data_IF_139882909139
#
_entry.id   IF_139882909139
#
_cell.length_a   1.000
_cell.length_b   1.000
_cell.length_c   1.000
_cell.angle_alpha   90.00
_cell.angle_beta   90.00
_cell.angle_gamma   90.00
#
_symmetry.space_group_name_H-M   'P 1'
#
loop_
_entity.id
_entity.type
_entity.pdbx_description
1 polymer ?
#
# COMPACT_ATOMS: atom_id res chain seq x y z
N UNK A 1 -15.62 -2.47 2.63
CA UNK A 1 -14.76 -1.57 3.46
C UNK A 1 -13.40 -1.15 3.28
N UNK A 2 -12.71 0.07 2.93
CA UNK A 2 -11.27 0.10 1.99
C UNK A 2 -10.49 -0.95 2.70
N UNK A 3 -9.31 -1.23 2.74
CA UNK A 3 -8.56 -1.49 3.93
C UNK A 3 -7.14 -0.39 3.51
N UNK A 4 -7.01 -0.23 5.23
CA UNK A 4 -5.85 0.71 5.26
C UNK A 4 -4.51 -0.11 5.22
N UNK A 5 -3.73 0.72 4.67
CA UNK A 5 -2.16 0.91 4.61
C UNK A 5 -1.46 2.11 5.25
N UNK A 6 -0.68 2.15 6.44
CA UNK A 6 0.08 3.07 6.81
C UNK A 6 1.45 3.53 6.67
N UNK A 7 2.26 3.81 6.29
CA UNK A 7 3.84 3.74 6.36
C UNK A 7 3.94 5.10 7.17
N UNK A 8 4.74 4.90 8.48
CA UNK A 8 5.07 5.93 9.29
C UNK A 8 6.26 5.65 10.01
N UNK A 9 7.09 6.90 10.19
CA UNK A 9 8.22 7.05 10.82
C UNK A 9 8.48 5.92 12.36
N UNK A 10 9.70 5.74 12.50
CA UNK A 10 9.66 4.77 13.79
C UNK A 10 11.03 5.07 14.39
N UNK A 11 11.65 4.74 15.89
CA UNK A 11 12.12 5.24 16.46
C UNK A 11 13.47 4.55 15.85
N UNK A 12 13.45 3.26 15.19
CA UNK A 12 14.90 2.94 14.51
C UNK A 12 14.62 2.99 12.50
N UNK A 13 13.93 3.92 12.09
CA UNK A 13 13.28 3.23 10.92
C UNK A 13 12.24 4.46 10.70
N UNK A 14 11.86 3.01 10.11
CA UNK A 14 10.05 3.21 9.39
C UNK A 14 9.55 1.97 9.22
N UNK A 15 7.88 2.11 9.45
CA UNK A 15 7.27 0.70 9.68
C UNK A 15 5.93 1.02 8.92
N UNK A 16 5.36 -0.33 7.89
CA UNK A 16 4.53 -0.04 7.03
C UNK A 16 3.58 -1.51 8.00
N UNK A 17 2.28 -0.69 8.22
CA UNK A 17 1.15 -1.18 9.24
C UNK A 17 -0.02 -1.14 8.33
N UNK A 18 -0.94 -2.63 8.21
CA UNK A 18 -2.00 -2.08 8.00
C UNK A 18 -3.19 -3.43 8.58
N UNK A 19 -4.64 -2.58 8.17
CA UNK A 19 -5.47 -3.67 8.44
C UNK A 19 -5.51 -5.38 8.69
N UNK A 20 -4.67 -5.85 7.21
CA UNK A 20 -4.53 -7.56 7.93
C UNK A 20 -3.35 -7.97 8.57
N UNK A 21 -2.37 -7.42 8.37
CA UNK A 21 -1.30 -8.06 9.34
C UNK A 21 -0.77 -8.09 11.17
N UNK A 22 -1.38 -8.69 11.57
CA UNK A 22 -0.96 -8.91 12.94
C UNK A 22 0.39 -8.51 13.47
N UNK A 23 1.49 -8.21 12.71
CA UNK A 23 2.54 -7.49 13.12
C UNK A 23 2.92 -6.50 11.56
N UNK A 24 3.59 -5.25 12.39
CA UNK A 24 4.07 -4.49 11.68
C UNK A 24 5.63 -4.45 11.14
N UNK A 25 5.33 -4.90 9.47
CA UNK A 25 6.72 -4.60 9.04
C UNK A 25 8.04 -3.58 9.10
N UNK A 26 9.13 -3.67 9.27
CA UNK A 26 9.71 -2.51 9.83
C UNK A 26 11.08 -2.02 8.99
N UNK A 27 11.54 -1.14 8.26
CA UNK A 27 12.58 -1.18 6.76
C UNK A 27 13.47 0.16 7.56
N UNK A 28 14.22 0.31 7.24
CA UNK A 28 15.90 1.11 7.55
C UNK A 28 15.52 2.22 6.79
N UNK A 29 15.00 2.41 5.76
CA UNK A 29 14.27 3.55 4.99
C UNK A 29 13.12 4.13 4.37
N UNK A 30 12.76 5.12 4.51
CA UNK A 30 11.39 5.45 4.46
C UNK A 30 11.11 5.38 2.82
N UNK A 31 11.49 4.98 1.71
CA UNK A 31 11.62 4.90 0.34
C UNK A 31 11.71 3.38 0.03
N UNK A 32 12.04 2.49 1.56
CA UNK A 32 11.75 1.09 1.12
C UNK A 32 10.45 0.60 1.38
N UNK A 33 10.10 1.70 2.54
CA UNK A 33 8.71 1.62 3.69
C UNK A 33 7.86 1.59 2.26
N UNK A 34 7.73 2.70 1.60
CA UNK A 34 6.89 3.43 0.66
C UNK A 34 6.74 2.38 -0.50
N UNK A 35 7.48 1.72 -1.16
CA UNK A 35 7.65 0.66 -1.69
C UNK A 35 6.89 -0.23 -1.49
N UNK A 36 7.50 -0.77 -0.35
CA UNK A 36 6.79 -2.09 0.06
C UNK A 36 5.59 -1.75 0.33
N UNK A 37 4.87 -0.72 0.78
CA UNK A 37 3.49 -0.55 1.06
C UNK A 37 2.83 -0.17 -0.40
N UNK A 38 3.68 0.37 -1.38
CA UNK A 38 3.03 0.10 -2.74
C UNK A 38 2.75 -1.16 -3.50
N UNK A 39 3.56 -1.55 -3.38
CA UNK A 39 3.78 -3.07 -3.34
C UNK A 39 2.38 -4.09 -2.98
N UNK A 40 2.41 -4.15 -1.88
CA UNK A 40 1.60 -4.69 -0.72
C UNK A 40 -0.32 -4.11 -1.22
N UNK A 41 -0.15 -2.41 -1.21
CA UNK A 41 -1.50 -2.53 -2.25
C UNK A 41 -2.00 -2.93 -3.37
N UNK A 42 -0.96 -2.87 -4.33
CA UNK A 42 -1.48 -3.37 -5.61
C UNK A 42 -1.73 -4.50 -5.58
N UNK A 43 -0.70 -5.00 -4.70
CA UNK A 43 -1.73 -7.03 -4.82
C UNK A 43 -3.06 -6.74 -4.33
N UNK A 44 -3.41 -6.31 -3.34
CA UNK A 44 -4.34 -5.97 -2.62
C UNK A 44 -5.34 -5.91 -3.47
N UNK A 45 -5.72 -4.33 -4.02
CA UNK A 45 -5.98 -4.17 -5.36
C UNK A 45 -6.37 -5.38 -6.53
N UNK A 46 -5.42 -5.67 -7.04
CA UNK A 46 -5.61 -6.98 -8.20
C UNK A 46 -6.20 -8.16 -7.28
N UNK A 47 -6.31 -8.16 -6.00
CA UNK A 47 -7.40 -9.43 -5.13
C UNK A 47 -8.60 -8.66 -5.18
N UNK A 48 -9.03 -7.60 -5.86
CA UNK A 48 -10.13 -6.93 -5.79
C UNK A 48 -10.45 -6.10 -4.11
N UNK A 49 -9.94 -6.37 -3.51
CA UNK A 49 -10.02 -5.34 -2.09
C UNK A 49 -9.19 -3.67 -2.47
N UNK A 50 -10.59 -2.82 -2.35
CA UNK A 50 -9.90 -1.39 -2.16
C UNK A 50 -9.18 -0.93 -1.23
N UNK A 51 -7.98 -0.42 -1.22
CA UNK A 51 -7.07 0.04 -0.28
C UNK A 51 -6.49 1.44 -0.47
N UNK A 52 -6.17 1.53 0.97
CA UNK A 52 -5.69 3.26 1.00
C UNK A 52 -4.18 2.75 1.34
N UNK A 53 -3.23 3.89 0.82
CA UNK A 53 -2.15 4.24 1.72
C UNK A 53 -2.27 5.98 1.96
N UNK A 54 -1.72 5.93 3.23
CA UNK A 54 -1.51 7.14 4.09
C UNK A 54 0.17 6.81 4.48
N UNK A 55 0.54 7.83 3.95
CA UNK A 55 2.39 8.30 4.15
C UNK A 55 2.41 9.19 5.10
N UNK A 56 3.00 8.98 6.36
CA UNK A 56 3.37 9.85 7.42
C UNK A 56 4.74 10.17 7.76
N UNK A 57 4.98 11.44 7.68
CA UNK A 57 6.52 11.99 7.62
C UNK A 57 7.11 12.06 9.23
N UNK A 58 8.43 12.22 9.46
CA UNK A 58 9.09 12.05 10.82
C UNK A 58 8.37 13.15 11.80
N UNK A 59 7.53 14.30 11.18
CA UNK A 59 7.35 15.31 11.97
C UNK A 59 5.84 15.30 12.19
N UNK A 60 5.24 14.10 11.70
CA UNK A 60 3.99 13.72 12.13
C UNK A 60 2.66 14.00 11.17
N UNK A 61 3.13 15.01 10.13
CA UNK A 61 2.40 15.56 9.16
C UNK A 61 2.21 14.20 7.98
N UNK A 62 0.73 14.33 7.50
CA UNK A 62 1.04 13.31 6.45
C UNK A 62 1.64 14.22 4.81
N UNK A 63 2.66 13.32 4.65
CA UNK A 63 2.62 13.20 3.28
C UNK A 63 2.46 13.37 2.05
N UNK A 64 1.37 11.94 2.45
CA UNK A 64 -0.10 11.86 0.93
C UNK A 64 -0.66 10.51 0.97
N UNK A 65 -1.90 11.16 0.65
CA UNK A 65 -2.64 9.73 0.54
C UNK A 65 -3.07 9.02 -1.00
N UNK A 66 -2.78 7.93 -1.05
CA UNK A 66 -3.40 7.24 -2.35
C UNK A 66 -4.29 6.24 -2.24
N UNK A 67 -4.96 6.12 -3.59
CA UNK A 67 -5.83 5.49 -3.47
C UNK A 67 -5.79 4.10 -4.63
N UNK A 68 -6.08 2.90 -3.73
CA UNK A 68 -5.92 1.74 -4.65
C UNK A 68 -7.76 1.27 -5.31
N UNK A 69 -7.84 1.66 -6.17
CA UNK A 69 -9.18 1.29 -6.38
C UNK A 69 -9.09 -0.46 -6.92
N UNK A 70 -10.51 -1.44 -6.60
CA UNK A 70 -10.10 -2.87 -6.89
C UNK A 70 -10.01 -3.15 -8.24
N UNK A 71 -8.48 -3.30 -8.72
CA UNK A 71 -8.78 -3.90 -9.80
C UNK A 71 -9.01 -5.50 -10.09
N UNK A 72 -10.20 -5.98 -10.39
CA UNK A 72 -10.48 -7.33 -10.81
C UNK A 72 -9.46 -7.32 -11.83
N UNK A 73 -8.08 -8.46 -11.67
CA UNK A 73 -7.38 -8.53 -12.40
C UNK A 73 -8.07 -8.70 -14.00
N UNK A 74 -7.66 -8.46 -14.34
CA UNK A 74 -7.93 -8.10 -16.17
C UNK A 74 -7.48 -9.26 -16.79
N UNK A 75 -8.42 -10.08 -16.74
CA UNK A 75 -8.86 -11.50 -17.52
C UNK A 75 -10.13 -11.01 -18.50
N UNK A 76 -10.29 -9.78 -18.51
CA UNK A 76 -11.30 -9.24 -19.67
C UNK A 76 -10.05 -8.18 -20.59
N UNK A 77 -8.92 -7.62 -19.89
CA UNK A 77 -8.59 -6.95 -20.61
C UNK A 77 -7.32 -7.78 -21.63
N UNK A 78 -6.60 -8.41 -20.79
CA UNK A 78 -5.72 -9.33 -21.16
C UNK A 78 -6.15 -10.31 -23.05
N UNK A 79 -7.36 -10.20 -22.79
CA UNK A 79 -8.37 -10.69 -24.20
C UNK A 79 -8.40 -9.38 -24.91
N UNK A 80 -8.92 -8.37 -24.58
CA UNK A 80 -9.13 -7.25 -25.26
C UNK A 80 -8.10 -6.98 -26.24
N UNK A 81 -6.80 -6.95 -26.23
CA UNK A 81 -5.18 -6.76 -26.99
C UNK A 81 -4.92 -7.51 -28.01
N UNK A 82 -5.60 -8.58 -28.35
CA UNK A 82 -5.04 -9.78 -28.80
C UNK A 82 -5.97 -10.17 -30.30
N UNK A 83 -7.05 -8.68 -30.89
CA UNK A 83 -8.08 -9.23 -32.16
C UNK A 83 -7.07 -8.48 -32.66
#
# INVERSE_FOLDING_TARGET
>A
MPSYIFVEPSINGWIVRGDFETSPRTFATGARAEQAARDLCHGLAQAGEPVVLEIRLRNGERAGRFLFPPSLGDCTQRMAMRA
#
